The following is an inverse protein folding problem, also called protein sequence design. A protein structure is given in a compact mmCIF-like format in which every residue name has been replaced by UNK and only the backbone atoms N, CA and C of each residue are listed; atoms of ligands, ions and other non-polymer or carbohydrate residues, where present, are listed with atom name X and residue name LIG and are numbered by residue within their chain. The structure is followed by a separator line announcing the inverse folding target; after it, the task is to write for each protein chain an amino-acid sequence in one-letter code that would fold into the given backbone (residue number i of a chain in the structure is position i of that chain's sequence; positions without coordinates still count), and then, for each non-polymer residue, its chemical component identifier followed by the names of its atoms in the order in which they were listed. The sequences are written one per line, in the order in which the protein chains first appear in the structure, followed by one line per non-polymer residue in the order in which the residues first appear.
data_IF_841556414341
#
_entry.id   IF_841556414341
#
_cell.length_a   1.000
_cell.length_b   1.000
_cell.length_c   1.000
_cell.angle_alpha   90.00
_cell.angle_beta   90.00
_cell.angle_gamma   90.00
#
_symmetry.space_group_name_H-M   'P 1'
#
loop_
_entity.id
_entity.type
_entity.pdbx_description
1 polymer ?
#
# COMPACT_ATOMS: atom_id res chain seq x y z
N UNK A 1 -11.71 12.66 -18.38
CA UNK A 1 -12.18 13.43 -16.98
C UNK A 1 -11.18 14.60 -17.09
N UNK A 2 -12.38 15.98 -17.26
CA UNK A 2 -11.47 17.13 -17.42
C UNK A 2 -10.72 17.41 -16.55
N UNK A 3 -9.88 18.29 -16.50
CA UNK A 3 -8.63 18.88 -15.38
C UNK A 3 -9.47 19.26 -14.41
N UNK A 4 -10.28 20.14 -14.42
CA UNK A 4 -11.09 20.54 -13.22
C UNK A 4 -11.75 19.70 -12.25
N UNK A 5 -12.60 19.07 -12.90
CA UNK A 5 -12.74 17.36 -12.24
C UNK A 5 -11.86 16.87 -11.30
N UNK A 6 -10.89 16.36 -11.80
CA UNK A 6 -9.95 16.14 -11.25
C UNK A 6 -8.78 16.25 -10.14
N UNK A 7 -8.64 17.82 -10.38
CA UNK A 7 -7.81 18.92 -9.35
C UNK A 7 -9.30 18.83 -8.04
N UNK A 8 -10.32 18.65 -8.62
CA UNK A 8 -11.62 19.03 -7.48
C UNK A 8 -11.44 17.23 -6.22
N UNK A 9 -10.82 16.23 -7.53
CA UNK A 9 -10.88 14.75 -7.20
C UNK A 9 -9.84 14.87 -5.83
N UNK A 10 -8.71 15.53 -6.17
CA UNK A 10 -7.66 15.39 -5.90
C UNK A 10 -7.80 16.36 -4.26
N UNK A 11 -7.99 17.38 -4.15
CA UNK A 11 -8.42 17.92 -3.33
C UNK A 11 -9.30 17.48 -2.18
N UNK A 12 -10.37 17.20 -2.53
CA UNK A 12 -11.44 16.45 -1.54
C UNK A 12 -10.87 15.18 -0.83
N UNK A 13 -9.73 14.32 -2.12
CA UNK A 13 -9.18 13.01 -1.42
C UNK A 13 -8.11 14.03 -0.41
N UNK A 14 -7.04 15.26 -0.78
CA UNK A 14 -6.29 15.43 0.00
C UNK A 14 -6.96 15.94 1.20
N UNK A 15 -8.04 16.60 1.60
CA UNK A 15 -8.15 17.12 2.59
C UNK A 15 -9.34 15.83 3.77
N UNK A 16 -9.57 14.91 3.06
CA UNK A 16 -10.20 13.48 3.64
C UNK A 16 -8.95 12.65 4.83
N UNK A 17 -8.24 12.77 3.68
CA UNK A 17 -6.74 11.89 3.83
C UNK A 17 -5.95 12.38 4.79
N UNK A 18 -5.92 13.63 5.11
CA UNK A 18 -4.84 14.60 5.49
C UNK A 18 -5.16 14.76 6.82
N UNK A 19 -6.59 14.42 7.40
CA UNK A 19 -6.81 14.21 8.84
C UNK A 19 -7.19 12.86 9.10
N UNK A 20 -7.21 12.10 8.65
CA UNK A 20 -7.03 10.36 8.85
C UNK A 20 -5.30 10.33 8.80
N UNK A 21 -4.64 10.53 7.97
CA UNK A 21 -3.14 10.42 8.04
C UNK A 21 -2.66 11.15 9.36
N UNK A 22 -2.86 12.35 10.06
CA UNK A 22 -2.52 12.89 11.23
C UNK A 22 -2.88 11.94 12.16
N UNK A 23 -4.11 11.81 12.31
CA UNK A 23 -4.75 10.33 12.92
C UNK A 23 -3.73 8.57 12.73
N UNK A 24 -3.59 8.59 11.97
CA UNK A 24 -2.88 6.85 11.88
C UNK A 24 -1.37 7.05 12.27
N UNK A 25 -0.83 8.55 12.10
CA UNK A 25 0.59 8.32 12.59
C UNK A 25 1.17 9.38 13.28
N UNK A 26 0.47 10.19 14.46
CA UNK A 26 0.78 11.08 15.25
C UNK A 26 1.18 10.44 16.46
N UNK A 27 2.80 10.35 16.46
CA UNK A 27 3.59 9.09 17.10
C UNK A 27 4.13 7.16 17.02
N UNK A 28 3.04 6.59 16.33
CA UNK A 28 3.32 5.40 16.46
C UNK A 28 4.31 4.80 15.26
N UNK A 29 3.72 5.53 13.87
CA UNK A 29 4.15 5.39 12.89
C UNK A 29 6.30 4.79 12.76
N UNK A 30 6.70 5.88 13.44
CA UNK A 30 8.12 6.14 13.46
C UNK A 30 8.97 4.78 14.63
N UNK A 31 8.06 4.56 15.22
CA UNK A 31 8.25 3.86 16.64
C UNK A 31 7.97 1.81 15.75
N UNK A 32 7.29 1.74 14.88
CA UNK A 32 7.00 -0.01 14.38
C UNK A 32 8.46 -0.17 13.08
N UNK A 33 8.48 1.08 12.67
CA UNK A 33 9.63 0.62 11.06
C UNK A 33 11.03 0.91 11.55
N UNK A 34 11.16 0.41 12.47
CA UNK A 34 12.69 0.64 12.76
C UNK A 34 14.00 0.56 11.88
N UNK A 35 14.45 1.52 11.11
CA UNK A 35 15.46 1.40 10.25
C UNK A 35 17.17 0.87 10.58
N UNK A 36 18.09 1.01 10.17
CA UNK A 36 19.60 1.13 10.62
C UNK A 36 20.18 2.51 9.71
N UNK A 37 19.98 3.66 10.29
CA UNK A 37 20.73 4.76 9.77
C UNK A 37 20.97 5.57 10.87
N UNK A 38 22.30 6.09 11.09
CA UNK A 38 22.83 7.09 12.04
C UNK A 38 23.15 8.55 11.12
N UNK A 39 22.20 9.25 11.67
CA UNK A 39 22.73 10.50 11.20
C UNK A 39 23.32 11.51 12.26
N UNK A 40 24.48 12.28 12.12
CA UNK A 40 24.90 13.15 12.82
C UNK A 40 24.18 14.41 13.63
N UNK A 41 23.77 13.99 14.97
CA UNK A 41 22.62 15.03 14.90
C UNK A 41 23.48 16.11 15.93
N UNK A 42 24.50 16.04 16.27
CA UNK A 42 25.13 17.02 17.50
C UNK A 42 26.65 16.42 18.46
N UNK A 43 27.56 17.66 18.46
CA UNK A 43 28.52 17.26 19.44
C UNK A 43 28.46 17.84 20.70
N UNK A 44 28.45 17.15 21.75
CA UNK A 44 28.25 16.85 23.33
C UNK A 44 29.64 16.57 24.09
N UNK A 45 29.37 17.07 25.37
CA UNK A 45 30.83 16.76 26.37
C UNK A 45 30.46 15.29 26.33
N UNK A 46 31.69 14.65 26.67
CA UNK A 46 31.76 13.58 27.30
C UNK A 46 31.39 13.39 28.93
N UNK A 47 30.40 11.75 29.15
CA UNK A 47 30.23 11.75 30.12
C UNK A 47 30.63 10.28 30.38
N UNK A 48 30.76 10.06 31.97
CA UNK A 48 31.27 8.96 32.45
C UNK A 48 30.05 7.67 31.93
N UNK A 49 31.02 6.92 31.13
CA UNK A 49 30.13 5.62 30.52
C UNK A 49 29.79 6.42 28.76
N UNK A 50 30.03 7.24 28.35
CA UNK A 50 29.91 7.14 26.89
C UNK A 50 30.98 5.68 26.08
N UNK A 51 30.52 5.59 24.84
CA UNK A 51 31.57 4.79 24.09
C UNK A 51 32.60 5.85 23.64
N UNK A 52 34.47 5.26 23.75
CA UNK A 52 35.26 6.12 23.56
C UNK A 52 35.38 6.01 22.13
N UNK A 53 35.47 5.52 21.48
CA UNK A 53 34.95 5.06 20.46
C UNK A 53 34.23 6.81 19.44
N UNK A 54 33.06 6.77 20.06
CA UNK A 54 32.26 8.39 19.55
C UNK A 54 32.84 9.74 19.63
N UNK A 55 34.33 9.31 20.04
CA UNK A 55 34.67 10.72 20.44
C UNK A 55 35.93 11.81 19.55
N UNK A 56 35.02 12.73 19.17
CA UNK A 56 35.31 13.83 17.75
C UNK A 56 36.52 14.29 18.06
N UNK A 57 37.36 13.41 18.09
CA UNK A 57 39.04 14.43 18.00
C UNK A 57 39.47 15.47 17.75
N UNK A 58 38.95 16.35 16.34
CA UNK A 58 38.70 17.43 15.78
C UNK A 58 37.87 18.20 16.79
N UNK A 59 36.74 18.19 17.25
CA UNK A 59 36.47 19.29 18.49
C UNK A 59 37.24 19.06 19.60
N UNK A 60 37.33 18.14 19.89
CA UNK A 60 37.95 17.67 21.36
C UNK A 60 39.49 18.57 21.69
N UNK A 61 40.23 19.02 20.55
CA UNK A 61 41.26 19.14 20.28
C UNK A 61 41.16 20.73 20.19
N UNK A 62 40.16 21.20 19.67
CA UNK A 62 39.43 22.72 20.28
C UNK A 62 39.22 22.83 21.23
N UNK A 63 38.30 22.28 21.63
CA UNK A 63 37.32 22.86 23.35
C UNK A 63 38.46 21.77 24.30
N UNK A 64 39.22 21.39 23.65
CA UNK A 64 40.40 21.57 25.35
C UNK A 64 39.44 20.69 26.04
N UNK A 65 39.02 20.02 25.69
CA UNK A 65 37.90 18.66 26.83
C UNK A 65 37.31 17.33 25.70
N UNK A 66 37.15 16.27 25.91
CA UNK A 66 36.43 15.50 25.53
C UNK A 66 35.32 15.93 24.93
N UNK A 67 34.78 15.91 23.58
CA UNK A 67 33.72 15.48 22.99
C UNK A 67 33.24 14.59 22.24
N UNK A 68 31.95 13.98 22.17
CA UNK A 68 31.53 13.21 21.71
C UNK A 68 30.73 13.46 20.26
N UNK A 69 30.57 12.89 19.61
CA UNK A 69 29.24 12.66 18.57
C UNK A 69 28.09 12.09 18.63
N UNK A 70 27.06 12.53 18.99
CA UNK A 70 25.89 12.04 19.01
C UNK A 70 25.74 11.84 18.16
N UNK A 71 24.68 10.89 17.50
CA UNK A 71 24.29 10.01 16.23
C UNK A 71 22.55 10.29 16.53
N UNK A 72 22.03 10.59 16.02
CA UNK A 72 20.64 10.42 15.69
C UNK A 72 20.50 8.99 14.98
N UNK A 73 19.43 8.78 14.86
CA UNK A 73 18.79 7.39 14.07
C UNK A 73 17.84 7.93 13.33
N UNK A 74 18.41 8.65 11.96
CA UNK A 74 17.25 9.69 11.72
C UNK A 74 17.21 8.15 10.21
N UNK A 75 15.72 8.02 10.17
CA UNK A 75 15.06 6.55 9.67
C UNK A 75 14.66 7.39 8.78
N UNK A 76 14.92 7.26 7.16
CA UNK A 76 14.67 7.49 6.12
C UNK A 76 14.02 6.16 5.70
N UNK A 77 12.48 6.25 5.73
CA UNK A 77 11.77 5.07 5.05
C UNK A 77 11.43 5.08 3.64
N UNK A 78 11.46 4.52 3.02
CA UNK A 78 10.97 4.07 1.81
C UNK A 78 9.84 3.35 1.80
N UNK A 79 8.53 4.09 1.19
CA UNK A 79 7.26 3.46 0.91
C UNK A 79 6.75 2.85 -0.47
N UNK A 80 6.64 2.28 -0.93
CA UNK A 80 5.91 1.44 -2.07
C UNK A 80 4.51 1.00 -2.16
N UNK A 81 3.78 1.85 -2.84
CA UNK A 81 2.37 1.41 -3.09
C UNK A 81 2.31 0.71 -4.89
N UNK A 82 2.25 -0.47 -4.05
CA UNK A 82 2.10 -1.34 -5.86
C UNK A 82 0.32 -1.52 -5.93
N UNK A 83 -0.06 -0.90 -6.58
CA UNK A 83 -1.48 -0.82 -6.85
C UNK A 83 -2.06 -1.16 -8.33
N UNK A 84 -3.09 -2.41 -8.18
CA UNK A 84 -3.52 -2.72 -9.00
C UNK A 84 -4.96 -1.56 -9.92
N UNK A 85 -4.88 -1.47 -11.18
CA UNK A 85 -5.28 -0.94 -12.42
C UNK A 85 -6.34 -1.76 -12.98
N UNK A 86 -6.52 -2.76 -13.03
CA UNK A 86 -7.21 -3.65 -13.72
C UNK A 86 -8.82 -3.09 -13.89
N UNK A 87 -9.04 -3.91 -14.80
CA UNK A 87 -10.87 -3.78 -14.93
C UNK A 87 -11.68 -3.84 -13.72
N UNK A 88 -11.15 -5.20 -13.11
CA UNK A 88 -11.95 -5.86 -12.12
C UNK A 88 -12.05 -4.61 -10.70
N UNK A 89 -10.79 -3.98 -10.50
CA UNK A 89 -11.16 -3.14 -9.46
C UNK A 89 -12.12 -1.82 -9.94
N UNK A 90 -12.91 -1.33 -10.94
CA UNK A 90 -13.36 -0.40 -11.20
C UNK A 90 -15.26 -1.37 -10.55
N UNK A 91 -14.94 -2.30 -10.95
CA UNK A 91 -16.56 -2.85 -9.65
C UNK A 91 -16.64 -2.63 -8.33
N UNK A 92 -17.66 -1.97 -7.88
CA UNK A 92 -18.01 -1.70 -6.81
C UNK A 92 -19.03 -1.38 -6.46
N UNK A 93 -19.45 -0.54 -5.44
CA UNK A 93 -21.16 -0.14 -4.82
C UNK A 93 -21.68 0.95 -5.49
N UNK A 94 -22.46 0.90 -5.13
CA UNK A 94 -23.24 2.67 -5.99
C UNK A 94 -22.50 3.82 -5.03
N UNK A 95 -21.82 3.96 -4.02
CA UNK A 95 -20.89 4.48 -3.13
C UNK A 95 -19.45 4.70 -3.28
N UNK A 96 -18.49 3.78 -4.05
CA UNK A 96 -17.42 3.92 -4.05
C UNK A 96 -16.97 2.50 -4.91
N UNK A 97 -16.17 2.39 -6.13
CA UNK A 97 -15.74 1.28 -6.06
C UNK A 97 -14.10 0.81 -5.58
N UNK A 98 -13.99 -0.61 -5.92
CA UNK A 98 -12.56 -1.00 -5.61
C UNK A 98 -11.52 -0.36 -5.30
N UNK A 99 -11.36 0.18 -6.83
CA UNK A 99 -10.43 1.16 -7.06
C UNK A 99 -10.20 2.35 -6.37
N UNK A 100 -11.51 3.26 -6.15
CA UNK A 100 -11.54 4.06 -5.53
C UNK A 100 -11.33 4.13 -3.92
N UNK A 101 -11.19 2.88 -3.12
CA UNK A 101 -10.73 2.39 -2.31
C UNK A 101 -9.15 2.31 -1.98
N UNK A 102 -9.01 1.82 -3.21
CA UNK A 102 -7.37 1.10 -3.06
C UNK A 102 -6.76 2.70 -3.06
N UNK A 103 -7.61 3.68 -4.01
CA UNK A 103 -6.80 5.00 -4.47
C UNK A 103 -6.83 5.84 -3.09
N UNK A 104 -8.31 5.77 -2.04
CA UNK A 104 -8.41 6.65 -0.73
C UNK A 104 -6.98 6.12 0.24
N UNK A 105 -6.76 4.66 0.28
CA UNK A 105 -6.00 3.64 0.90
C UNK A 105 -4.65 4.47 0.17
N UNK A 106 -4.70 4.57 -0.99
CA UNK A 106 -3.12 4.92 -1.05
C UNK A 106 -2.65 6.55 -0.60
N UNK A 107 -3.54 7.41 -1.21
CA UNK A 107 -3.21 8.60 -0.91
C UNK A 107 -3.00 9.14 0.88
N UNK A 108 -3.95 8.16 1.62
CA UNK A 108 -3.71 8.56 3.15
C UNK A 108 -2.60 7.99 3.21
N UNK A 109 -1.83 6.85 2.99
CA UNK A 109 -0.72 6.35 3.20
C UNK A 109 0.86 7.47 2.21
N UNK A 110 0.32 7.67 1.31
CA UNK A 110 1.48 8.73 0.62
C UNK A 110 1.26 10.39 1.17
N UNK A 111 0.34 10.47 1.91
CA UNK A 111 0.40 11.99 2.70
C UNK A 111 0.60 11.85 4.15
N UNK A 112 0.86 10.76 4.48
CA UNK A 112 1.39 10.03 6.06
C UNK A 112 3.20 10.10 5.77
N UNK A 113 3.29 9.21 4.32
CA UNK A 113 4.99 9.53 4.44
C UNK A 113 5.55 11.02 4.14
N UNK A 114 4.44 11.88 3.85
CA UNK A 114 5.26 13.15 3.49
C UNK A 114 5.10 13.40 4.57
N UNK A 115 4.39 13.29 6.11
CA UNK A 115 3.84 14.15 6.96
C UNK A 115 5.24 13.52 8.04
N UNK A 116 6.01 12.41 7.66
CA UNK A 116 6.99 11.71 7.84
C UNK A 116 8.61 12.19 7.66
N UNK A 117 8.42 12.78 6.62
CA UNK A 117 9.62 13.24 5.13
C UNK A 117 10.09 11.96 5.12
N UNK A 118 9.21 10.60 4.62
CA UNK A 118 9.62 9.72 3.99
C UNK A 118 9.67 9.66 2.52
N UNK A 119 10.63 8.78 1.63
CA UNK A 119 10.28 8.95 0.63
C UNK A 119 9.05 7.57 0.12
N UNK A 120 8.52 8.31 -0.84
CA UNK A 120 7.33 7.75 -1.46
C UNK A 120 7.61 6.86 -3.20
N UNK A 121 7.24 5.84 -3.80
CA UNK A 121 7.31 5.46 -4.95
C UNK A 121 5.91 4.64 -5.14
N UNK A 122 5.96 4.28 -6.57
CA UNK A 122 4.41 4.15 -6.88
C UNK A 122 4.84 2.98 -8.13
N UNK A 123 4.12 1.64 -8.19
CA UNK A 123 3.98 0.94 -9.50
C UNK A 123 2.29 0.73 -9.64
N UNK A 124 2.20 1.31 -10.59
CA UNK A 124 0.97 0.85 -11.03
C UNK A 124 0.68 -0.63 -12.33
N UNK A 125 -0.17 -1.56 -12.08
CA UNK A 125 -0.10 -2.61 -12.54
C UNK A 125 -1.37 -3.11 -13.68
N UNK A 126 -1.39 -3.99 -14.18
CA UNK A 126 -2.78 -4.76 -14.64
C UNK A 126 -2.22 -5.90 -14.79
N UNK A 127 -2.74 -6.51 -16.29
CA UNK A 127 -1.68 -7.48 -16.80
C UNK A 127 -0.26 -7.20 -17.40
N UNK A 128 0.38 -6.58 -16.99
CA UNK A 128 1.42 -5.61 -17.12
C UNK A 128 2.07 -4.61 -16.27
N UNK A 129 3.12 -4.55 -15.75
CA UNK A 129 3.64 -3.34 -15.59
C UNK A 129 3.41 -1.57 -15.98
N UNK A 130 2.02 -1.04 -15.93
CA UNK A 130 1.67 0.27 -16.70
C UNK A 130 2.60 1.10 -16.59
N UNK A 131 2.87 1.71 -15.33
CA UNK A 131 3.40 2.83 -14.55
C UNK A 131 4.74 2.70 -13.40
N UNK A 132 5.63 3.21 -13.43
CA UNK A 132 6.68 3.29 -12.28
C UNK A 132 6.93 4.59 -11.81
N UNK A 133 6.75 5.04 -10.63
CA UNK A 133 7.38 6.36 -10.40
C UNK A 133 8.48 6.33 -9.31
N UNK A 134 9.89 6.38 -9.22
CA UNK A 134 10.45 5.77 -8.46
C UNK A 134 10.68 6.75 -7.06
N UNK A 135 10.90 6.44 -5.77
CA UNK A 135 10.87 6.64 -4.92
C UNK A 135 11.44 8.16 -4.58
N UNK A 136 11.08 9.59 -3.85
CA UNK A 136 10.69 10.73 -4.11
C UNK A 136 10.39 11.35 -2.73
N UNK A 137 10.53 12.24 -1.61
CA UNK A 137 10.17 13.17 -1.07
C UNK A 137 9.50 14.04 -1.61
N UNK A 138 8.44 14.48 -0.78
CA UNK A 138 7.83 16.40 -0.85
C UNK A 138 6.67 16.13 -1.51
N UNK A 139 5.87 17.32 -1.05
CA UNK A 139 4.15 17.28 -1.46
C UNK A 139 4.01 17.53 -2.55
N UNK A 140 5.02 17.85 -4.04
CA UNK A 140 5.06 18.04 -5.06
C UNK A 140 4.81 16.55 -5.73
N UNK A 141 5.97 15.28 -5.02
CA UNK A 141 5.63 14.32 -5.68
C UNK A 141 4.55 13.51 -5.11
N UNK A 142 4.22 13.46 -4.17
CA UNK A 142 2.99 12.68 -3.71
C UNK A 142 1.75 13.46 -4.20
N UNK A 143 1.68 14.76 -4.86
CA UNK A 143 0.23 15.54 -5.43
C UNK A 143 0.80 14.46 -6.65
N UNK A 144 1.88 14.12 -7.88
CA UNK A 144 2.16 13.42 -8.89
C UNK A 144 1.83 12.09 -8.81
N UNK A 145 1.85 11.28 -7.48
CA UNK A 145 2.08 9.99 -7.52
C UNK A 145 0.03 10.19 -7.67
N UNK A 146 -0.91 10.77 -6.43
CA UNK A 146 -2.16 10.84 -6.55
C UNK A 146 -2.86 10.99 -8.06
N UNK A 147 -1.98 12.31 -8.60
CA UNK A 147 -2.81 12.52 -9.95
C UNK A 147 -2.44 11.22 -10.95
N UNK A 148 -1.32 10.58 -10.81
CA UNK A 148 -0.67 9.82 -11.60
C UNK A 148 -1.84 8.16 -11.51
N UNK A 149 -2.48 7.67 -10.19
CA UNK A 149 -3.16 7.14 -10.27
C UNK A 149 -4.78 7.05 -10.47
N UNK A 150 -5.43 8.16 -10.27
CA UNK A 150 -6.30 9.02 -10.80
C UNK A 150 -6.79 8.82 -12.62
N UNK A 151 -5.52 9.26 -13.07
CA UNK A 151 -5.48 9.67 -14.38
C UNK A 151 -5.16 8.39 -15.61
N UNK A 152 -4.86 7.33 -14.76
CA UNK A 152 -4.19 6.00 -15.47
C UNK A 152 -5.32 5.24 -15.79
N UNK A 153 -4.83 4.67 -17.01
CA UNK A 153 -5.87 4.15 -17.39
C UNK A 153 -5.14 2.78 -17.40
N UNK A 154 -5.94 1.57 -17.62
CA UNK A 154 -4.92 0.36 -17.52
C UNK A 154 -4.97 -0.23 -19.38
N UNK A 155 -3.49 0.04 -19.60
CA UNK A 155 -3.32 -0.65 -21.20
C UNK A 155 -4.04 -1.87 -21.44
N UNK A 156 -3.36 -2.88 -20.39
CA UNK A 156 -3.20 -4.52 -20.64
C UNK A 156 -4.36 -4.84 -20.03
N UNK A 157 -5.17 -6.14 -20.04
CA UNK A 157 -6.36 -6.69 -19.51
C UNK A 157 -5.46 -7.99 -18.86
N UNK A 158 -6.32 -8.20 -17.90
CA UNK A 158 -5.73 -8.95 -16.95
C UNK A 158 -5.61 -8.37 -15.43
N UNK A 159 -4.76 -9.41 -14.40
CA UNK A 159 -4.29 -8.78 -13.46
C UNK A 159 -3.26 -9.92 -12.81
N UNK A 160 -1.89 -9.27 -12.75
CA UNK A 160 -0.70 -10.14 -12.99
C UNK A 160 0.11 -9.60 -11.58
N UNK A 161 -0.18 -9.61 -10.37
CA UNK A 161 0.67 -8.99 -9.47
C UNK A 161 2.16 -9.56 -9.12
N UNK A 162 2.71 -10.64 -9.42
CA UNK A 162 3.55 -11.40 -9.38
C UNK A 162 4.45 -10.46 -10.63
N UNK A 163 3.79 -9.77 -11.49
CA UNK A 163 4.99 -8.95 -12.88
C UNK A 163 5.60 -8.08 -12.00
N UNK A 164 4.34 -7.36 -11.28
CA UNK A 164 4.47 -6.39 -10.54
C UNK A 164 5.41 -6.42 -9.25
N UNK A 165 5.29 -7.44 -8.71
CA UNK A 165 6.58 -7.59 -7.81
C UNK A 165 8.09 -8.25 -8.13
N UNK A 166 7.84 -8.61 -8.84
CA UNK A 166 8.88 -8.84 -9.64
C UNK A 166 9.99 -7.67 -10.34
N UNK A 167 9.00 -6.33 -10.59
CA UNK A 167 9.82 -5.41 -11.00
C UNK A 167 9.85 -4.72 -9.71
N UNK A 168 9.65 -4.97 -8.85
CA UNK A 168 10.19 -3.71 -7.72
C UNK A 168 11.08 -4.82 -7.05
N UNK A 169 11.06 -5.83 -7.00
CA UNK A 169 12.17 -6.61 -6.74
C UNK A 169 13.40 -6.16 -7.31
N UNK A 170 13.52 -5.63 -8.92
CA UNK A 170 14.68 -5.80 -9.75
C UNK A 170 15.18 -4.37 -9.52
N UNK A 171 13.84 -3.10 -9.77
CA UNK A 171 14.13 -1.76 -8.84
C UNK A 171 14.66 -1.48 -7.41
N UNK A 172 13.72 -2.21 -6.62
CA UNK A 172 14.57 -1.45 -5.29
C UNK A 172 15.15 -2.44 -4.33
N UNK A 173 16.70 -1.96 -4.13
CA UNK A 173 17.60 -2.68 -3.68
C UNK A 173 17.86 -2.77 -1.93
N UNK A 174 17.05 -1.66 -1.68
CA UNK A 174 16.99 -1.32 0.02
C UNK A 174 16.04 -1.73 0.68
N UNK A 175 15.77 -2.14 1.62
CA UNK A 175 14.71 -2.69 2.40
C UNK A 175 13.56 -1.53 2.69
N UNK A 176 12.30 -1.86 2.89
CA UNK A 176 11.51 -0.73 2.30
C UNK A 176 10.21 -1.41 2.53
N UNK A 177 8.88 -0.49 3.15
CA UNK A 177 7.31 -0.71 3.34
C UNK A 177 7.01 -1.14 2.01
N UNK A 178 6.04 -1.61 1.37
CA UNK A 178 5.78 -2.33 0.49
C UNK A 178 3.94 -2.50 0.75
N UNK A 179 3.09 -1.50 0.37
CA UNK A 179 1.58 -2.21 0.24
C UNK A 179 1.30 -2.55 -0.90
N UNK A 180 0.88 -3.95 -1.35
CA UNK A 180 0.11 -4.88 -2.55
C UNK A 180 -1.19 -4.50 -2.70
N UNK A 181 -1.55 -3.46 -3.26
CA UNK A 181 -3.43 -3.26 -3.24
C UNK A 181 -4.23 -3.94 -4.40
N UNK A 182 -4.42 -4.90 -4.49
CA UNK A 182 -5.07 -5.50 -5.60
C UNK A 182 -6.47 -6.20 -4.85
N UNK A 183 -7.44 -6.85 -5.79
CA UNK A 183 -8.20 -7.50 -5.42
C UNK A 183 -8.02 -8.96 -5.42
N UNK A 184 -6.64 -9.33 -6.43
CA UNK A 184 -6.34 -10.31 -6.25
C UNK A 184 -7.10 -11.33 -7.20
N UNK A 185 -8.06 -11.15 -8.06
CA UNK A 185 -8.71 -12.08 -8.88
C UNK A 185 -8.24 -12.56 -10.60
N UNK A 186 -6.44 -12.18 -10.35
CA UNK A 186 -5.96 -13.10 -11.44
C UNK A 186 -5.14 -14.18 -10.40
N UNK A 187 -4.29 -14.85 -11.38
CA UNK A 187 -3.34 -15.94 -10.38
C UNK A 187 -2.44 -15.36 -9.16
N UNK A 188 -2.60 -15.83 -8.44
CA UNK A 188 -2.30 -16.06 -6.70
C UNK A 188 -0.81 -15.87 -7.25
N UNK A 189 0.32 -14.91 -6.59
CA UNK A 189 1.44 -14.58 -6.79
C UNK A 189 2.26 -15.27 -5.59
N UNK A 190 2.17 -16.75 -5.34
CA UNK A 190 3.14 -17.16 -4.49
C UNK A 190 4.49 -16.88 -4.03
N UNK A 191 4.80 -17.19 -5.37
CA UNK A 191 6.37 -17.29 -4.97
C UNK A 191 7.19 -15.82 -5.35
N UNK A 192 6.52 -14.99 -5.90
CA UNK A 192 6.62 -13.34 -6.12
C UNK A 192 6.43 -13.10 -4.30
N UNK A 193 5.13 -12.83 -4.35
CA UNK A 193 4.94 -12.78 -2.70
C UNK A 193 5.90 -13.13 -1.83
N UNK A 194 6.51 -14.70 -1.74
CA UNK A 194 7.27 -15.06 -1.08
C UNK A 194 8.56 -14.50 -0.92
N UNK A 195 9.16 -14.22 -2.21
CA UNK A 195 10.63 -13.43 -2.04
C UNK A 195 10.64 -12.00 -1.59
N UNK A 196 9.39 -11.57 -2.01
CA UNK A 196 9.08 -10.19 -1.92
C UNK A 196 9.08 -9.64 -0.63
N UNK A 197 8.17 -10.56 0.49
CA UNK A 197 7.86 -10.65 2.09
C UNK A 197 9.54 -11.04 2.79
N UNK A 198 10.33 -11.46 2.19
CA UNK A 198 11.72 -11.59 2.80
C UNK A 198 12.25 -10.70 2.69
N UNK A 199 12.52 -9.94 1.78
CA UNK A 199 13.00 -8.74 1.35
C UNK A 199 12.32 -7.35 2.00
N UNK A 200 10.96 -7.08 1.94
CA UNK A 200 10.08 -5.50 1.96
C UNK A 200 9.44 -6.38 3.33
N UNK A 201 9.07 -5.18 3.96
CA UNK A 201 8.04 -5.03 5.33
C UNK A 201 6.55 -5.16 3.96
N UNK A 202 6.24 -5.93 4.09
CA UNK A 202 4.89 -6.38 2.66
C UNK A 202 3.97 -6.40 3.69
N UNK A 203 3.03 -5.87 3.00
CA UNK A 203 1.36 -5.74 3.32
C UNK A 203 0.36 -6.09 2.16
N UNK A 204 -0.61 -7.14 2.32
CA UNK A 204 -1.23 -7.23 1.10
C UNK A 204 -2.53 -6.25 1.52
N UNK A 205 -2.69 -5.58 0.79
CA UNK A 205 -4.41 -4.94 1.34
C UNK A 205 -5.58 -5.53 -0.11
N UNK A 206 -6.69 -6.67 0.34
CA UNK A 206 -7.00 -7.31 -0.53
C UNK A 206 -8.56 -6.42 -0.65
N UNK A 207 -9.04 -5.71 -1.38
CA UNK A 207 -10.22 -4.68 -1.41
C UNK A 207 -11.12 -6.26 -2.54
N UNK A 208 -12.40 -6.02 -1.57
CA UNK A 208 -13.59 -6.93 -2.23
C UNK A 208 -14.50 -6.10 -2.17
N UNK A 209 -15.76 -6.55 -3.05
CA UNK A 209 -16.99 -5.93 -3.00
C UNK A 209 -18.30 -7.21 -2.51
N UNK A 210 -19.04 -6.44 -1.36
CA UNK A 210 -20.21 -7.46 -1.15
C UNK A 210 -21.33 -7.54 -1.73
N UNK A 211 -21.31 -7.09 -2.93
CA UNK A 211 -22.30 -7.13 -4.10
C UNK A 211 -21.42 -8.89 -5.07
N UNK A 212 -20.01 -9.20 -4.61
CA UNK A 212 -19.69 -10.50 -5.18
C UNK A 212 -20.23 -11.91 -5.14
N UNK A 213 -20.83 -11.39 -3.45
CA UNK A 213 -21.21 -12.35 -2.42
C UNK A 213 -22.97 -12.81 -3.32
N UNK A 214 -23.72 -11.94 -3.47
CA UNK A 214 -24.93 -12.04 -3.87
C UNK A 214 -25.33 -11.13 -4.98
N UNK A 215 -25.77 -11.28 -6.06
CA UNK A 215 -26.63 -10.72 -6.51
C UNK A 215 -28.12 -10.47 -6.50
N UNK A 216 -28.89 -9.31 -6.77
CA UNK A 216 -30.14 -9.58 -6.79
C UNK A 216 -31.06 -10.52 -7.75
N UNK A 217 -31.76 -11.01 -6.85
CA UNK A 217 -33.02 -11.81 -7.12
C UNK A 217 -33.79 -11.18 -8.30
N UNK A 218 -32.99 -10.99 -9.64
CA UNK A 218 -34.17 -10.03 -10.59
C UNK A 218 -34.35 -11.21 -11.52
N UNK A 219 -34.32 -12.70 -11.66
CA UNK A 219 -34.56 -13.45 -12.75
C UNK A 219 -33.01 -13.44 -13.38
N UNK A 220 -32.99 -13.43 -14.76
CA UNK A 220 -31.92 -14.50 -15.61
C UNK A 220 -31.18 -12.82 -16.13
N UNK A 221 -29.83 -12.82 -15.64
CA UNK A 221 -29.16 -12.20 -15.75
C UNK A 221 -27.82 -12.30 -16.37
N UNK A 222 -27.20 -11.15 -17.61
CA UNK A 222 -26.11 -11.19 -18.16
C UNK A 222 -25.21 -10.86 -17.25
N UNK A 223 -24.00 -11.88 -17.25
CA UNK A 223 -22.89 -11.35 -16.27
C UNK A 223 -21.74 -11.38 -17.51
N UNK A 224 -21.09 -10.22 -17.67
CA UNK A 224 -19.94 -9.99 -18.06
C UNK A 224 -18.19 -10.29 -17.44
N UNK A 225 -17.50 -11.55 -17.85
CA UNK A 225 -16.63 -11.23 -16.89
C UNK A 225 -15.64 -10.31 -17.26
N UNK A 226 -15.39 -9.36 -16.28
CA UNK A 226 -14.20 -8.25 -16.41
C UNK A 226 -12.79 -8.33 -17.10
N UNK A 227 -12.51 -9.26 -17.37
CA UNK A 227 -10.66 -9.69 -17.97
C UNK A 227 -11.29 -10.17 -19.03
N UNK A 228 -12.23 -11.41 -19.26
CA UNK A 228 -12.09 -12.34 -20.36
C UNK A 228 -13.03 -11.14 -21.54
N UNK A 229 -14.64 -10.32 -21.36
CA UNK A 229 -15.27 -9.79 -21.82
C UNK A 229 -16.01 -10.84 -22.17
N UNK A 230 -16.21 -12.46 -21.60
CA UNK A 230 -17.17 -13.36 -21.95
C UNK A 230 -18.14 -12.88 -21.17
N UNK A 231 -19.48 -12.86 -22.19
CA UNK A 231 -20.60 -12.84 -21.22
C UNK A 231 -22.00 -13.99 -21.38
N UNK A 232 -22.00 -14.13 -20.52
CA UNK A 232 -22.78 -15.40 -19.18
C UNK A 232 -24.27 -15.07 -19.12
N UNK A 233 -25.29 -16.12 -19.42
CA UNK A 233 -26.56 -16.06 -18.63
C UNK A 233 -26.60 -16.31 -17.16
N UNK A 234 -27.10 -15.97 -16.18
CA UNK A 234 -27.43 -16.86 -14.98
C UNK A 234 -28.51 -16.41 -14.68
N UNK A 235 -29.15 -17.24 -13.50
CA UNK A 235 -30.19 -17.03 -13.19
C UNK A 235 -30.39 -16.93 -11.91
N UNK A 236 -30.50 -15.33 -11.40
CA UNK A 236 -29.65 -14.96 -10.41
C UNK A 236 -30.80 -15.45 -9.14
N UNK A 237 -31.87 -15.65 -9.27
CA UNK A 237 -32.85 -16.00 -8.17
C UNK A 237 -32.39 -17.25 -7.97
N UNK A 238 -31.50 -18.25 -8.58
CA UNK A 238 -31.36 -20.18 -8.14
C UNK A 238 -30.27 -19.58 -6.80
N UNK A 239 -30.76 -20.74 -5.49
CA UNK A 239 -30.05 -20.38 -4.52
C UNK A 239 -28.40 -21.29 -4.80
N UNK A 240 -28.85 -22.33 -5.62
CA UNK A 240 -27.86 -23.09 -6.50
C UNK A 240 -26.92 -22.42 -6.87
N UNK A 241 -27.20 -21.04 -7.44
CA UNK A 241 -26.11 -19.73 -7.96
C UNK A 241 -25.33 -18.91 -6.95
N UNK A 242 -26.67 -18.17 -6.30
CA UNK A 242 -26.29 -17.68 -4.64
C UNK A 242 -25.27 -17.90 -4.02
N UNK A 243 -25.40 -19.72 -3.69
CA UNK A 243 -24.45 -20.29 -2.17
C UNK A 243 -22.97 -20.56 -3.31
N UNK A 244 -22.96 -20.91 -5.13
CA UNK A 244 -21.73 -20.65 -5.27
C UNK A 244 -20.83 -19.60 -5.26
N UNK A 245 -21.62 -18.63 -5.89
CA UNK A 245 -21.23 -17.22 -5.41
C UNK A 245 -20.45 -16.75 -4.03
N UNK A 246 -21.43 -17.06 -3.41
CA UNK A 246 -20.69 -17.11 -1.68
C UNK A 246 -19.73 -17.84 -1.26
N UNK A 247 -19.73 -19.31 -1.69
CA UNK A 247 -18.60 -19.95 -1.32
C UNK A 247 -17.42 -19.68 -1.77
N UNK A 248 -17.61 -19.25 -3.55
CA UNK A 248 -16.34 -18.61 -4.14
C UNK A 248 -15.73 -17.47 -3.11
N UNK A 249 -16.62 -16.19 -3.02
CA UNK A 249 -16.01 -15.28 -2.77
C UNK A 249 -15.22 -15.65 -1.20
N UNK A 250 -15.92 -15.98 -0.52
CA UNK A 250 -15.31 -17.01 1.12
C UNK A 250 -13.98 -17.67 0.47
N UNK A 251 -13.81 -18.55 0.00
CA UNK A 251 -12.83 -19.72 -0.48
C UNK A 251 -11.30 -18.33 -1.20
N UNK A 252 -12.27 -17.75 -2.22
CA UNK A 252 -10.89 -16.38 -2.39
C UNK A 252 -10.33 -15.97 -1.67
N UNK A 253 -10.70 -14.98 -0.35
CA UNK A 253 -11.13 -14.13 0.82
C UNK A 253 -9.45 -15.07 1.65
N UNK A 254 -10.25 -16.35 1.96
CA UNK A 254 -9.31 -17.14 2.28
C UNK A 254 -8.41 -17.65 2.09
N UNK A 255 -8.07 -17.63 1.03
CA UNK A 255 -6.92 -17.82 0.28
C UNK A 255 -5.75 -16.86 0.09
N UNK A 256 -6.31 -15.78 -0.40
CA UNK A 256 -5.58 -14.50 -0.12
C UNK A 256 -4.85 -14.33 0.96
N UNK A 257 -5.69 -14.52 2.17
CA UNK A 257 -5.32 -14.37 3.49
C UNK A 257 -4.26 -15.61 3.79
N UNK A 258 -4.38 -16.54 3.39
CA UNK A 258 -3.56 -18.19 3.68
C UNK A 258 -2.28 -17.59 2.90
N UNK A 259 -2.37 -17.48 1.38
CA UNK A 259 -1.22 -17.09 0.83
C UNK A 259 -0.15 -15.76 1.70
N UNK A 260 -1.01 -14.76 1.91
CA UNK A 260 -0.08 -13.78 2.67
C UNK A 260 0.72 -13.98 3.80
N UNK A 261 -0.33 -14.98 4.70
CA UNK A 261 0.65 -15.40 6.31
C UNK A 261 1.49 -16.52 5.78
N UNK A 262 1.20 -17.58 5.04
CA UNK A 262 2.56 -18.27 4.10
C UNK A 262 3.71 -18.21 3.36
N UNK A 263 3.23 -16.60 3.17
CA UNK A 263 4.72 -15.44 2.53
C UNK A 263 5.40 -15.18 3.97
N UNK A 264 5.09 -14.94 5.12
CA UNK A 264 5.27 -13.88 6.29
C UNK A 264 5.05 -12.49 5.69
N UNK A 265 3.75 -11.99 4.61
CA UNK A 265 3.26 -11.24 5.20
C UNK A 265 1.96 -10.63 5.42
N UNK A 266 1.70 -9.21 5.76
CA UNK A 266 0.85 -8.66 6.83
C UNK A 266 -0.44 -9.14 5.20
N UNK A 267 -1.70 -9.05 6.07
CA UNK A 267 -2.86 -8.97 4.94
C UNK A 267 -3.86 -8.22 5.43
N UNK A 268 -4.28 -7.42 5.03
CA UNK A 268 -5.41 -6.41 5.39
C UNK A 268 -6.94 -6.85 4.21
N UNK A 269 -8.02 -7.39 4.38
CA UNK A 269 -9.16 -7.44 3.50
C UNK A 269 -10.27 -6.48 4.28
N UNK A 270 -10.56 -5.82 2.88
CA UNK A 270 -11.60 -4.52 3.10
C UNK A 270 -12.94 -4.39 1.81
N UNK A 271 -13.35 -4.49 2.39
CA UNK A 271 -14.99 -4.69 1.49
C UNK A 271 -14.69 -2.77 1.17
N UNK A 272 -15.30 -2.34 -0.08
CA UNK A 272 -15.72 -1.27 -0.21
C UNK A 272 -16.52 -0.02 0.15
N UNK A 273 -17.19 -1.17 1.13
CA UNK A 273 -17.69 -0.09 2.47
C UNK A 273 -17.45 -0.09 3.56
N UNK A 274 -16.21 -0.27 3.85
CA UNK A 274 -15.59 -0.41 4.54
C UNK A 274 -15.06 0.61 5.44
N UNK A 275 -14.58 0.88 6.58
CA UNK A 275 -13.92 1.86 7.09
C UNK A 275 -12.22 1.54 7.17
N UNK A 276 -11.25 1.25 6.23
CA UNK A 276 -9.96 0.90 6.33
C UNK A 276 -9.10 1.64 7.20
N UNK A 277 -9.27 2.79 8.06
CA UNK A 277 -8.74 3.71 8.90
C UNK A 277 -8.46 2.72 10.03
N UNK A 278 -9.18 1.94 11.05
CA UNK A 278 -9.36 0.94 12.09
C UNK A 278 -8.39 -0.16 11.75
N UNK A 279 -8.44 -1.48 10.56
CA UNK A 279 -7.73 -2.12 10.15
C UNK A 279 -6.09 -1.62 9.50
N UNK A 280 -6.06 -0.60 9.02
CA UNK A 280 -4.56 -0.54 8.61
C UNK A 280 -3.75 0.36 9.76
N UNK A 281 -4.97 0.87 11.07
CA UNK A 281 -3.79 1.02 12.16
C UNK A 281 -3.12 -0.22 13.33
N UNK A 282 -4.37 -1.15 13.44
CA UNK A 282 -4.10 -2.34 13.67
C UNK A 282 -2.84 -2.89 13.17
N UNK A 283 -2.76 -3.30 12.28
CA UNK A 283 -1.76 -3.45 11.33
C UNK A 283 -0.33 -3.15 11.34
N UNK A 284 -0.82 -1.78 11.19
CA UNK A 284 0.75 -0.63 11.79
C UNK A 284 1.15 -0.90 13.26
N UNK A 285 0.41 -0.94 14.18
CA UNK A 285 0.74 -1.50 15.34
C UNK A 285 1.15 -2.46 16.27
N UNK A 286 0.79 -3.84 14.86
CA UNK A 286 1.41 -5.01 15.61
C UNK A 286 2.36 -4.92 14.44
N UNK A 287 2.96 -4.39 13.85
CA UNK A 287 4.60 -4.61 13.65
C UNK A 287 5.42 -3.75 14.59
N UNK A 288 5.04 -3.17 15.71
CA UNK A 288 5.71 -2.49 17.00
C UNK A 288 6.43 -3.59 17.77
N UNK A 289 6.09 -4.41 17.26
CA UNK A 289 6.63 -5.49 18.59
C UNK A 289 7.93 -6.69 18.14
#
# INVERSE_FOLDING_TARGET
MDALELLQKVRRIEIKTRRLSDQLFSGEYQSSFKGRGMSFAEVRPYQNGDDVRSIDWNVTARKRSPYIKVFEEERELTLFLVIDISKSTRYGSARRSKGDLLTEIAATLAFSAMGNNDKIGLILFAGQVEKVIPPKKGKSHVMRIIKTILEHEPQHEGTRVDLALEHLLRIQKRHSIVFVMSDFMGELPERALKIAAKRFDLCAIHAYNDGEQHLPKVGLVPVIDAESGALQWFQSGSKKFQQALQTRHLKHKAQVADLAKRAGAGCIALSDQDDFVPPLLQFLKSKVR
#
